data_IF_018599009076
#
_entry.id   IF_018599009076
#
_cell.length_a   1.000
_cell.length_b   1.000
_cell.length_c   1.000
_cell.angle_alpha   90.00
_cell.angle_beta   90.00
_cell.angle_gamma   90.00
#
_symmetry.space_group_name_H-M   'P 1'
#
loop_
_entity.id
_entity.type
_entity.pdbx_description
1 polymer ?
#
# COMPACT_ATOMS: atom_id res chain seq x y z
N UNK A 1 -17.43 -9.66 72.50
CA UNK A 1 -17.35 -8.31 72.12
C UNK A 1 -16.88 -8.54 70.65
N UNK A 2 -17.38 -8.18 69.45
CA UNK A 2 -17.16 -8.66 67.96
C UNK A 2 -15.73 -7.79 67.29
N UNK A 3 -15.02 -9.37 66.80
CA UNK A 3 -14.19 -8.27 65.82
C UNK A 3 -14.65 -8.06 64.60
N UNK A 4 -14.34 -6.59 64.36
CA UNK A 4 -14.48 -5.73 62.88
C UNK A 4 -12.90 -6.40 61.95
N UNK A 5 -13.53 -7.03 60.89
CA UNK A 5 -12.80 -7.33 60.18
C UNK A 5 -12.72 -6.59 58.71
N UNK A 6 -11.88 -5.48 58.28
CA UNK A 6 -11.60 -4.60 57.41
C UNK A 6 -11.30 -5.56 56.23
N UNK A 7 -12.46 -5.21 55.03
CA UNK A 7 -11.78 -5.96 53.63
C UNK A 7 -10.88 -4.88 52.87
N UNK A 8 -9.69 -5.05 52.74
CA UNK A 8 -8.75 -5.15 51.91
C UNK A 8 -9.40 -4.83 50.40
N UNK A 9 -9.89 -4.44 49.53
CA UNK A 9 -10.52 -4.22 48.40
C UNK A 9 -9.13 -4.23 47.53
N UNK A 10 -8.36 -5.67 46.43
CA UNK A 10 -8.00 -5.27 46.08
C UNK A 10 -8.38 -4.66 44.44
N UNK A 11 -7.48 -3.74 44.26
CA UNK A 11 -7.68 -2.72 43.38
C UNK A 11 -7.15 -3.39 41.55
N UNK A 12 -8.00 -4.16 41.04
CA UNK A 12 -7.94 -4.83 39.73
C UNK A 12 -7.95 -3.64 39.20
N UNK A 13 -6.31 -4.04 38.43
CA UNK A 13 -6.01 -3.02 37.37
C UNK A 13 -6.00 -3.83 35.83
N UNK A 14 -7.23 -3.68 35.52
CA UNK A 14 -7.53 -4.43 34.46
C UNK A 14 -6.47 -3.80 32.79
N UNK A 15 -5.57 -4.43 32.66
CA UNK A 15 -4.66 -3.96 31.71
C UNK A 15 -5.35 -4.60 30.65
N UNK A 16 -6.20 -3.42 29.99
CA UNK A 16 -6.48 -3.33 28.54
C UNK A 16 -5.58 -3.63 27.54
N UNK A 17 -5.36 -4.79 27.04
CA UNK A 17 -3.91 -4.83 26.07
C UNK A 17 -4.60 -4.39 25.00
N UNK A 18 -4.98 -3.09 24.80
CA UNK A 18 -5.47 -2.81 23.46
C UNK A 18 -4.45 -3.34 22.42
N UNK A 19 -4.85 -4.76 21.59
CA UNK A 19 -3.79 -4.69 20.56
C UNK A 19 -4.40 -4.07 19.39
N UNK A 20 -3.94 -3.06 18.62
CA UNK A 20 -4.09 -2.52 17.64
C UNK A 20 -4.75 -2.95 16.47
N UNK A 21 -5.98 -3.06 16.12
CA UNK A 21 -6.55 -4.01 15.12
C UNK A 21 -6.11 -3.85 13.85
N UNK A 22 -5.81 -5.40 13.25
CA UNK A 22 -5.69 -4.93 11.64
C UNK A 22 -6.24 -4.40 11.11
N UNK A 23 -5.67 -4.65 9.37
CA UNK A 23 -7.16 -3.92 8.58
C UNK A 23 -6.43 -5.18 7.11
N UNK A 24 -7.45 -5.57 6.31
CA UNK A 24 -6.59 -5.76 5.08
C UNK A 24 -6.99 -5.40 3.98
N UNK A 25 -5.46 -4.63 3.33
CA UNK A 25 -5.74 -3.73 2.49
C UNK A 25 -4.74 -4.59 0.78
N UNK A 26 -6.18 -4.29 -0.05
CA UNK A 26 -5.68 -5.24 -1.18
C UNK A 26 -6.13 -3.95 -2.60
N UNK A 27 -6.00 -4.97 -3.77
CA UNK A 27 -5.81 -4.08 -5.28
C UNK A 27 -7.33 -4.48 -5.39
N UNK A 28 -7.88 -3.56 -6.02
CA UNK A 28 -9.65 -4.14 -6.33
C UNK A 28 -9.93 -3.95 -7.66
N UNK A 29 -8.99 -3.31 -8.32
CA UNK A 29 -9.13 -3.56 -10.05
C UNK A 29 -8.23 -4.28 -10.56
N UNK A 30 -8.94 -5.12 -11.72
CA UNK A 30 -8.88 -6.21 -12.51
C UNK A 30 -7.52 -5.58 -13.25
N UNK A 31 -6.30 -6.24 -14.04
CA UNK A 31 -5.23 -5.61 -14.98
C UNK A 31 -5.54 -4.93 -15.81
N UNK A 32 -6.91 -5.83 -16.63
CA UNK A 32 -7.97 -4.86 -17.42
C UNK A 32 -8.06 -3.52 -17.57
N UNK A 33 -9.33 -3.55 -16.26
CA UNK A 33 -9.77 -2.05 -15.65
C UNK A 33 -8.44 -0.95 -15.57
N UNK A 34 -7.10 -1.74 -14.29
CA UNK A 34 -6.45 -0.76 -14.24
C UNK A 34 -5.94 -0.18 -15.99
N UNK A 35 -5.53 -1.02 -17.22
CA UNK A 35 -5.11 -0.60 -18.17
C UNK A 35 -6.24 0.19 -18.73
N UNK A 36 -7.24 -0.61 -18.90
CA UNK A 36 -8.32 0.52 -19.20
C UNK A 36 -8.30 2.12 -18.85
N UNK A 37 -7.96 2.21 -17.79
CA UNK A 37 -8.41 3.63 -16.85
C UNK A 37 -7.12 4.33 -17.39
N UNK A 38 -5.81 3.55 -17.74
CA UNK A 38 -4.65 4.54 -18.10
C UNK A 38 -4.43 5.47 -18.79
N UNK A 39 -5.21 5.53 -19.94
CA UNK A 39 -5.81 6.58 -21.30
C UNK A 39 -4.52 6.23 -22.40
N UNK A 40 -3.50 5.28 -21.99
CA UNK A 40 -2.71 4.79 -22.56
C UNK A 40 -3.24 3.77 -23.58
N UNK A 41 -3.44 3.95 -25.33
CA UNK A 41 -3.40 2.81 -26.09
C UNK A 41 -2.37 1.59 -25.89
N UNK A 42 -2.68 0.62 -25.21
CA UNK A 42 -1.94 -0.56 -24.88
C UNK A 42 -1.45 -0.48 -23.63
N UNK A 43 -1.88 -0.58 -22.63
CA UNK A 43 -1.78 -0.63 -21.06
C UNK A 43 -0.62 -2.09 -21.11
N UNK A 44 0.42 -2.21 -21.49
CA UNK A 44 1.38 -2.84 -21.50
C UNK A 44 2.20 -2.96 -20.38
N UNK A 45 1.92 -2.45 -19.10
CA UNK A 45 2.78 -2.15 -17.94
C UNK A 45 1.54 -2.43 -16.82
N UNK A 46 2.09 -3.69 -15.71
CA UNK A 46 1.17 -4.10 -14.97
C UNK A 46 1.45 -3.80 -13.65
N UNK A 47 0.71 -4.00 -12.55
CA UNK A 47 1.08 -3.53 -11.27
C UNK A 47 0.08 -4.50 -10.83
N UNK A 48 0.54 -5.32 -10.13
CA UNK A 48 0.16 -5.77 -8.63
C UNK A 48 0.65 -5.70 -7.16
N UNK A 49 -0.82 -5.50 -6.82
CA UNK A 49 -0.31 -5.20 -5.10
C UNK A 49 -0.84 -6.55 -4.63
N UNK A 50 0.01 -7.10 -3.75
CA UNK A 50 0.07 -8.18 -2.69
C UNK A 50 -1.72 -7.92 -1.57
N UNK A 51 -1.95 -8.96 -0.96
CA UNK A 51 -2.64 -8.27 -0.15
C UNK A 51 -1.79 -8.04 1.15
N UNK A 52 -1.85 -7.01 1.92
CA UNK A 52 -1.49 -6.79 3.18
C UNK A 52 -2.19 -6.95 4.55
N UNK A 53 -1.71 -6.93 6.05
CA UNK A 53 -2.63 -6.46 6.81
C UNK A 53 -1.57 -5.44 7.79
N UNK A 54 -1.47 -4.35 7.56
CA UNK A 54 -1.52 -3.57 8.64
C UNK A 54 -1.51 -3.41 9.53
N UNK A 55 -1.00 -2.41 10.89
CA UNK A 55 -1.71 -2.23 11.83
C UNK A 55 -2.63 -0.77 11.67
N UNK A 56 -3.96 -0.71 11.70
CA UNK A 56 -4.60 0.38 11.59
C UNK A 56 -4.04 2.01 12.18
N UNK A 57 -3.17 1.98 12.78
CA UNK A 57 -2.55 2.73 13.95
C UNK A 57 -1.03 3.65 13.07
N UNK A 58 -0.88 2.51 11.86
CA UNK A 58 0.76 2.57 11.53
C UNK A 58 0.75 3.65 10.91
N UNK A 59 2.16 4.62 10.68
CA UNK A 59 2.14 5.61 9.65
C UNK A 59 3.10 5.24 8.82
N UNK A 60 3.40 4.05 8.43
CA UNK A 60 4.58 3.48 7.49
C UNK A 60 3.56 2.73 6.95
N UNK A 61 3.00 2.97 5.72
CA UNK A 61 2.58 1.33 4.71
C UNK A 61 3.85 1.01 3.55
N UNK A 62 3.94 0.01 3.59
CA UNK A 62 4.90 -0.93 2.91
C UNK A 62 4.14 -2.39 1.99
N UNK A 63 4.24 -2.08 0.88
CA UNK A 63 3.36 -3.18 0.21
C UNK A 63 3.94 -3.74 -0.66
N UNK A 64 4.04 -5.05 -0.57
CA UNK A 64 4.41 -5.97 -1.28
C UNK A 64 3.95 -5.55 -2.74
N UNK A 65 4.55 -5.20 -3.77
CA UNK A 65 4.62 -4.51 -5.54
C UNK A 65 5.33 -5.17 -6.07
N UNK A 66 4.71 -5.91 -7.27
CA UNK A 66 5.49 -6.42 -8.81
C UNK A 66 4.81 -5.09 -9.82
N UNK A 67 6.07 -4.93 -10.93
CA UNK A 67 5.53 -4.72 -11.69
C UNK A 67 5.85 -5.59 -13.44
N UNK A 68 4.91 -5.47 -14.33
CA UNK A 68 4.66 -6.86 -15.54
C UNK A 68 5.58 -6.02 -16.24
N UNK A 69 6.52 -5.93 -16.96
CA UNK A 69 6.42 -4.88 -18.57
C UNK A 69 5.61 -6.34 -19.48
N UNK A 70 4.71 -6.08 -19.87
CA UNK A 70 4.01 -7.32 -21.23
C UNK A 70 4.01 -6.23 -22.40
N UNK A 71 5.18 -5.29 -22.29
CA UNK A 71 5.73 -4.37 -23.83
C UNK A 71 6.42 -5.10 -24.88
N UNK A 72 6.43 -4.78 -25.58
CA UNK A 72 7.97 -4.73 -26.81
C UNK A 72 9.10 -4.89 -26.66
N UNK A 73 9.08 -2.94 -25.78
CA UNK A 73 10.45 -2.37 -25.07
C UNK A 73 10.51 -1.97 -23.97
N UNK A 74 11.67 -2.04 -23.60
CA UNK A 74 12.14 -2.12 -22.02
C UNK A 74 11.85 -0.54 -21.11
N UNK A 75 11.20 -0.76 -20.33
CA UNK A 75 10.56 0.48 -19.56
C UNK A 75 11.02 0.94 -18.18
N UNK A 76 11.64 1.73 -17.96
CA UNK A 76 12.66 2.27 -16.97
C UNK A 76 11.47 3.06 -16.06
N UNK A 77 11.24 2.61 -15.00
CA UNK A 77 10.50 3.24 -13.76
C UNK A 77 11.02 4.33 -12.84
N UNK A 78 10.71 5.28 -13.02
CA UNK A 78 11.14 6.73 -12.15
C UNK A 78 10.83 6.25 -11.28
N UNK A 79 9.37 6.91 -10.72
CA UNK A 79 8.86 6.93 -9.54
C UNK A 79 7.54 6.30 -9.26
N UNK A 80 7.34 5.52 -7.64
CA UNK A 80 5.84 5.32 -7.56
C UNK A 80 5.60 6.64 -6.61
N UNK A 81 4.30 6.65 -6.25
CA UNK A 81 3.11 7.47 -5.89
C UNK A 81 2.34 6.63 -5.12
N UNK A 82 1.77 7.12 -3.53
CA UNK A 82 0.49 6.87 -3.22
C UNK A 82 -0.69 8.04 -3.28
N UNK A 83 -1.19 7.78 -4.35
CA UNK A 83 -2.69 9.01 -4.28
C UNK A 83 -3.72 8.71 -3.41
N UNK A 84 -4.27 9.88 -2.75
CA UNK A 84 -5.11 9.96 -2.44
C UNK A 84 -6.28 10.74 -2.50
N UNK A 85 -7.41 10.83 -2.04
CA UNK A 85 -8.39 12.18 -2.28
C UNK A 85 -7.70 13.96 -1.71
N UNK A 86 -7.20 13.63 -0.83
CA UNK A 86 -6.45 14.80 0.16
C UNK A 86 -4.82 14.77 -0.22
N UNK A 87 -3.64 14.37 -0.42
CA UNK A 87 -2.70 14.00 0.08
C UNK A 87 -2.61 13.12 -1.69
N UNK A 88 -0.72 13.30 -1.79
CA UNK A 88 0.55 12.37 -2.45
C UNK A 88 1.30 11.93 -1.65
N UNK A 89 1.50 10.99 -1.53
CA UNK A 89 2.90 10.53 -0.62
C UNK A 89 3.83 9.53 -1.73
N UNK A 90 4.80 10.35 -1.74
CA UNK A 90 6.61 9.98 -2.90
C UNK A 90 6.47 8.55 -1.80
N UNK A 91 7.01 7.86 -2.87
CA UNK A 91 8.44 6.50 -2.45
C UNK A 91 9.48 7.14 -1.63
N UNK A 92 10.05 6.11 -0.53
CA UNK A 92 10.94 6.28 -0.16
C UNK A 92 11.46 4.64 0.08
N UNK A 93 12.65 4.55 -1.15
CA UNK A 93 13.08 3.10 -1.22
C UNK A 93 13.82 2.81 -0.14
N UNK A 94 13.94 1.48 0.18
CA UNK A 94 15.15 1.32 1.88
C UNK A 94 16.45 1.35 1.35
N UNK A 95 16.55 1.16 -0.32
CA UNK A 95 17.70 0.86 -0.62
C UNK A 95 17.91 1.96 -1.83
N UNK A 96 19.07 2.71 -1.07
CA UNK A 96 19.66 3.82 -2.27
C UNK A 96 20.24 3.26 -4.05
N UNK A 97 19.27 3.72 -4.91
CA UNK A 97 19.75 3.12 -6.46
C UNK A 97 18.62 2.24 -6.66
N UNK A 98 17.45 1.97 -6.12
CA UNK A 98 16.31 0.82 -6.33
C UNK A 98 15.49 1.45 -7.39
N UNK A 99 15.93 3.05 -7.50
CA UNK A 99 15.56 4.00 -8.92
C UNK A 99 16.16 5.08 -9.34
N UNK A 100 16.60 5.16 -10.61
CA UNK A 100 15.04 4.51 -11.69
C UNK A 100 15.87 2.81 -11.52
N UNK A 101 14.38 2.30 -11.57
CA UNK A 101 14.18 0.71 -12.39
C UNK A 101 13.80 0.11 -13.78
N UNK A 102 14.97 -0.56 -14.55
CA UNK A 102 14.41 -1.33 -15.88
C UNK A 102 13.88 -2.30 -15.73
N UNK A 103 12.91 -2.57 -16.44
CA UNK A 103 12.74 -3.76 -16.67
C UNK A 103 11.92 -4.14 -18.28
N UNK A 104 12.82 -5.19 -18.53
CA UNK A 104 13.16 -5.51 -19.67
C UNK A 104 11.39 -6.26 -20.47
N UNK A 105 11.37 -6.31 -21.92
CA UNK A 105 10.21 -6.86 -22.77
C UNK A 105 9.88 -8.06 -22.09
N UNK A 106 9.05 -8.76 -20.98
CA UNK A 106 7.83 -9.86 -19.97
C UNK A 106 8.90 -10.33 -19.01
N UNK A 107 9.36 -9.44 -18.45
CA UNK A 107 10.20 -9.48 -17.21
C UNK A 107 9.20 -8.64 -15.94
N UNK A 108 9.08 -9.54 -15.25
CA UNK A 108 8.08 -8.87 -13.45
C UNK A 108 9.34 -8.68 -12.94
N UNK A 109 9.33 -7.63 -11.86
CA UNK A 109 10.00 -7.35 -11.17
C UNK A 109 9.68 -6.90 -9.82
N UNK A 110 10.24 -6.87 -8.53
CA UNK A 110 9.43 -6.30 -7.01
C UNK A 110 9.82 -4.72 -7.26
N UNK A 111 8.97 -3.86 -6.77
CA UNK A 111 9.13 -2.66 -6.98
C UNK A 111 9.54 -2.05 -4.94
N UNK A 112 10.78 -1.68 -4.43
CA UNK A 112 10.92 -1.30 -3.40
C UNK A 112 9.82 -0.23 -2.70
N UNK A 113 9.13 -0.46 -2.35
CA UNK A 113 7.98 0.77 -2.31
C UNK A 113 8.05 1.10 -0.08
N UNK A 114 7.74 2.28 -0.24
CA UNK A 114 7.96 2.52 1.37
C UNK A 114 7.10 4.06 1.69
N UNK A 115 5.94 4.01 1.94
CA UNK A 115 5.25 5.36 2.04
C UNK A 115 5.28 5.57 3.43
N UNK A 116 5.77 7.29 3.89
CA UNK A 116 5.16 7.71 5.12
C UNK A 116 4.35 8.23 5.06
N UNK A 117 2.96 8.31 6.14
CA UNK A 117 2.11 8.58 5.65
C UNK A 117 1.68 9.64 6.88
N UNK A 118 0.81 10.66 6.76
CA UNK A 118 0.58 12.17 7.32
C UNK A 118 -0.83 11.70 8.62
N UNK A 119 -1.11 11.01 8.17
CA UNK A 119 -2.14 9.84 9.07
C UNK A 119 -2.49 8.48 9.08
N UNK A 120 -2.65 8.52 10.21
CA UNK A 120 -2.88 6.68 10.11
C UNK A 120 -3.19 5.80 8.86
N UNK A 121 -2.38 4.33 8.86
CA UNK A 121 -3.00 3.73 7.68
C UNK A 121 -4.57 3.34 7.42
N UNK A 122 -5.08 2.88 8.71
CA UNK A 122 -6.73 2.96 8.88
C UNK A 122 -7.71 4.69 8.24
N UNK A 123 -6.69 5.27 8.79
CA UNK A 123 -7.31 6.81 8.15
C UNK A 123 -7.34 6.53 6.62
N UNK A 124 -6.19 6.48 6.06
CA UNK A 124 -5.88 7.18 4.73
C UNK A 124 -6.80 5.66 3.72
N UNK A 125 -7.08 4.62 4.37
CA UNK A 125 -7.84 3.38 3.39
C UNK A 125 -9.09 3.51 3.71
N UNK A 126 -9.64 4.59 4.79
CA UNK A 126 -10.90 4.74 4.55
C UNK A 126 -11.90 5.26 3.22
N UNK A 127 -11.26 5.42 1.99
CA UNK A 127 -11.73 5.17 0.86
C UNK A 127 -10.74 4.65 0.05
N UNK A 128 -10.99 4.02 -1.09
CA UNK A 128 -10.08 3.64 -2.11
C UNK A 128 -8.67 4.64 -2.37
N UNK A 129 -7.49 4.45 -2.77
CA UNK A 129 -6.31 4.94 -2.81
C UNK A 129 -5.73 4.66 -4.13
N UNK A 130 -5.54 5.42 -5.00
CA UNK A 130 -4.56 5.28 -6.26
C UNK A 130 -3.34 5.03 -5.82
N UNK A 131 -2.56 3.66 -5.94
CA UNK A 131 -0.71 3.41 -6.22
C UNK A 131 -0.66 3.84 -7.78
N UNK A 132 0.78 4.63 -8.28
CA UNK A 132 0.50 4.82 -9.47
C UNK A 132 2.29 4.96 -9.65
N UNK A 133 2.67 4.45 -10.62
CA UNK A 133 3.87 3.88 -11.03
C UNK A 133 4.27 4.94 -12.61
N UNK A 134 5.30 5.70 -12.22
CA UNK A 134 5.60 6.37 -13.64
C UNK A 134 6.78 5.75 -14.15
N UNK A 135 6.40 5.54 -15.63
CA UNK A 135 7.90 5.35 -16.32
C UNK A 135 7.70 5.95 -17.80
N UNK A 136 9.28 5.55 -18.14
CA UNK A 136 9.31 5.88 -19.50
C UNK A 136 9.71 4.94 -20.28
N UNK A 137 9.00 4.90 -21.45
CA UNK A 137 9.23 3.58 -22.62
C UNK A 137 9.78 4.48 -23.69
N UNK A 138 11.04 4.41 -24.14
CA UNK A 138 11.71 4.65 -25.08
C UNK A 138 11.78 6.56 -24.60
N UNK A 139 11.02 7.36 -25.20
CA UNK A 139 11.56 8.90 -25.06
C UNK A 139 9.71 9.20 -25.00
N UNK A 140 8.87 8.69 -25.02
CA UNK A 140 7.71 8.79 -24.26
C UNK A 140 7.48 8.35 -22.39
N UNK A 141 7.37 9.54 -21.55
CA UNK A 141 6.62 9.41 -20.10
C UNK A 141 5.21 8.53 -19.94
N UNK A 142 5.03 7.71 -19.31
CA UNK A 142 3.13 7.27 -19.03
C UNK A 142 3.79 6.61 -17.40
N UNK A 143 2.12 6.69 -17.02
CA UNK A 143 1.96 6.35 -15.95
C UNK A 143 0.69 4.89 -15.41
N UNK A 144 1.12 3.67 -15.12
CA UNK A 144 0.01 3.13 -14.51
C UNK A 144 -0.29 2.94 -13.50
N UNK A 145 -1.13 2.34 -13.02
CA UNK A 145 -1.97 3.10 -11.63
C UNK A 145 -3.17 1.66 -11.54
N UNK A 146 -2.95 1.43 -10.27
CA UNK A 146 -3.77 0.37 -9.04
C UNK A 146 -4.74 1.23 -8.11
N UNK A 147 -5.64 0.63 -7.61
CA UNK A 147 -6.48 1.51 -6.57
C UNK A 147 -6.61 -0.39 -5.60
N UNK A 148 -6.22 0.73 -4.42
CA UNK A 148 -6.43 0.10 -3.30
C UNK A 148 -7.33 0.34 -2.45
N UNK A 149 -8.30 -0.89 -1.90
CA UNK A 149 -9.00 -0.46 -0.87
C UNK A 149 -9.02 -1.66 0.36
N UNK A 150 -8.60 -0.43 1.55
CA UNK A 150 -8.73 -0.94 2.89
C UNK A 150 -10.55 -1.55 3.56
N UNK A 151 -10.11 -2.87 4.05
CA UNK A 151 -11.47 -3.40 4.84
C UNK A 151 -11.09 -3.97 6.11
N UNK A 152 -12.27 -4.24 6.88
CA UNK A 152 -11.84 -4.82 8.48
C UNK A 152 -11.39 -5.95 8.21
N UNK A 153 -10.24 -6.71 9.24
CA UNK A 153 -9.81 -8.18 9.31
C UNK A 153 -10.85 -8.95 9.33
N UNK A 154 -10.76 -9.84 8.30
CA UNK A 154 -12.51 -10.85 7.90
C UNK A 154 -13.52 -10.42 6.78
N UNK A 155 -13.40 -8.94 6.58
CA UNK A 155 -14.70 -8.77 5.59
C UNK A 155 -14.10 -9.89 3.87
N UNK A 156 -14.82 -10.55 4.26
CA UNK A 156 -14.77 -11.77 2.87
C UNK A 156 -16.39 -11.90 2.18
#
# INVERSE_FOLDING_TARGET
MNRILRPLLPSMFFFMAGCDPGMSIRQTDSWHEAAARSGAAGSEVAIHVKTGHPLIGETWYVPEVTITNASDKTITVSSVKLATSRASYVNKPRQAGSYPLVVSPGDTKPLDVWFHLDEPVGKIFERPVELKVHYRSGAEESMSRATLAGEPPNAN
#
